data_IF_002208131904
#
_entry.id   IF_002208131904
#
_cell.length_a   1.000
_cell.length_b   1.000
_cell.length_c   1.000
_cell.angle_alpha   90.00
_cell.angle_beta   90.00
_cell.angle_gamma   90.00
#
_symmetry.space_group_name_H-M   'P 1'
#
loop_
_entity.id
_entity.type
_entity.pdbx_description
1 polymer ?
#
# COMPACT_ATOMS: atom_id res chain seq x y z
N UNK A 1 -19.42 15.53 48.32
CA UNK A 1 -19.32 15.49 47.07
C UNK A 1 -19.47 14.03 45.98
N UNK A 2 -20.70 13.98 45.61
CA UNK A 2 -21.37 13.07 45.21
C UNK A 2 -20.91 12.61 44.00
N UNK A 3 -20.06 11.68 43.84
CA UNK A 3 -19.73 11.19 42.35
C UNK A 3 -20.25 9.76 42.15
N UNK A 4 -21.23 9.77 40.93
CA UNK A 4 -22.03 8.64 40.39
C UNK A 4 -21.52 8.06 39.52
N UNK A 5 -21.46 6.55 40.06
CA UNK A 5 -20.42 5.73 38.88
C UNK A 5 -21.14 5.93 37.39
N UNK A 6 -20.02 6.44 36.07
CA UNK A 6 -20.31 6.44 35.28
C UNK A 6 -20.70 4.55 34.77
N UNK A 7 -21.52 4.29 33.67
CA UNK A 7 -22.34 3.33 33.11
C UNK A 7 -21.54 2.79 32.37
N UNK A 8 -20.93 1.50 32.72
CA UNK A 8 -19.51 0.83 32.55
C UNK A 8 -20.24 0.65 30.78
N UNK A 9 -19.24 0.92 29.06
CA UNK A 9 -19.63 0.62 27.94
C UNK A 9 -19.76 -0.39 27.57
N UNK A 10 -21.61 -0.27 27.37
CA UNK A 10 -22.27 -1.92 26.78
C UNK A 10 -21.72 -2.75 25.61
N UNK A 11 -20.76 -1.78 24.82
CA UNK A 11 -19.94 -2.26 23.36
C UNK A 11 -18.48 -3.05 24.12
N UNK A 12 -18.01 -3.43 24.66
CA UNK A 12 -17.10 -4.17 25.35
C UNK A 12 -17.03 -5.38 25.49
N UNK A 13 -18.34 -6.05 25.42
CA UNK A 13 -18.55 -7.41 26.05
C UNK A 13 -19.09 -8.02 24.48
N UNK A 14 -19.21 -7.22 23.31
CA UNK A 14 -19.22 -7.71 21.85
C UNK A 14 -18.02 -8.80 21.40
N UNK A 15 -18.28 -10.30 21.35
CA UNK A 15 -17.28 -10.87 21.09
C UNK A 15 -17.27 -10.99 19.76
N UNK A 16 -16.07 -10.79 18.70
CA UNK A 16 -16.31 -10.65 17.18
C UNK A 16 -16.37 -11.88 16.70
N UNK A 17 -17.21 -12.21 15.92
CA UNK A 17 -17.59 -13.35 15.28
C UNK A 17 -16.43 -14.45 14.42
N UNK A 18 -14.99 -13.74 14.60
CA UNK A 18 -14.28 -14.13 13.75
C UNK A 18 -12.84 -13.46 14.33
N UNK A 19 -11.89 -14.69 14.27
CA UNK A 19 -10.51 -14.22 14.98
C UNK A 19 -9.41 -14.45 13.88
N UNK A 20 -8.09 -13.73 14.31
CA UNK A 20 -6.94 -14.34 13.40
C UNK A 20 -6.33 -14.76 13.80
N UNK A 21 -5.77 -16.08 13.07
CA UNK A 21 -5.16 -17.60 13.44
C UNK A 21 -4.01 -16.89 14.01
N UNK A 22 -3.65 -17.83 15.16
CA UNK A 22 -2.11 -17.12 15.82
C UNK A 22 -1.09 -16.95 14.97
N UNK A 23 -1.01 -17.81 13.90
CA UNK A 23 0.05 -18.12 13.06
C UNK A 23 -0.04 -17.91 11.61
N UNK A 24 0.71 -17.29 11.19
CA UNK A 24 0.75 -16.78 9.67
C UNK A 24 2.28 -17.81 8.96
N UNK A 25 2.19 -18.86 8.51
CA UNK A 25 3.80 -19.66 7.74
C UNK A 25 3.60 -18.99 6.71
N UNK A 26 4.88 -18.40 6.25
CA UNK A 26 5.38 -17.83 4.84
C UNK A 26 5.94 -18.82 3.97
N UNK A 27 5.29 -18.64 2.85
CA UNK A 27 5.58 -19.79 1.71
C UNK A 27 7.24 -19.90 1.57
N UNK A 28 7.40 -21.23 1.16
CA UNK A 28 9.23 -21.17 1.04
C UNK A 28 9.84 -20.58 0.03
N UNK A 29 9.15 -20.30 -0.76
CA UNK A 29 10.12 -19.30 -2.40
C UNK A 29 9.38 -17.96 -1.83
N UNK A 30 9.39 -17.39 -0.67
CA UNK A 30 9.11 -15.86 -0.32
C UNK A 30 10.32 -15.41 0.21
N UNK A 31 10.86 -14.82 -0.58
CA UNK A 31 12.40 -14.14 0.29
C UNK A 31 11.69 -12.64 0.73
N UNK A 32 12.63 -12.33 2.01
CA UNK A 32 13.01 -10.59 2.20
C UNK A 32 13.82 -10.17 2.12
N UNK A 33 14.58 -10.16 1.17
CA UNK A 33 16.08 -9.81 0.63
C UNK A 33 15.20 -8.63 -0.02
N UNK A 34 15.74 -7.33 -0.13
CA UNK A 34 15.69 -6.31 -1.02
C UNK A 34 16.05 -6.90 -2.37
N UNK A 35 14.65 -6.24 -3.43
CA UNK A 35 15.19 -6.43 -4.93
C UNK A 35 16.05 -6.17 -5.20
N UNK A 36 16.71 -6.05 -6.82
CA UNK A 36 17.81 -6.08 -6.85
C UNK A 36 17.99 -4.51 -7.32
N UNK A 37 19.07 -3.78 -6.97
CA UNK A 37 19.30 -2.47 -7.65
C UNK A 37 18.74 -2.18 -9.26
N UNK A 38 18.13 -1.25 -9.40
CA UNK A 38 17.21 -0.81 -10.30
C UNK A 38 18.66 -0.54 -11.47
N UNK A 39 18.76 -0.70 -12.97
CA UNK A 39 19.83 -0.75 -13.35
C UNK A 39 20.05 0.88 -14.20
N UNK A 40 20.85 1.60 -14.22
CA UNK A 40 21.37 3.31 -14.46
C UNK A 40 20.67 3.55 -15.41
N UNK A 41 19.75 4.32 -15.83
CA UNK A 41 19.32 4.94 -16.92
C UNK A 41 20.18 5.49 -17.76
N UNK A 42 20.13 5.39 -19.26
CA UNK A 42 20.98 6.04 -20.18
C UNK A 42 20.30 7.33 -20.21
N UNK A 43 20.07 8.46 -19.71
CA UNK A 43 19.51 10.04 -20.13
C UNK A 43 19.85 10.62 -21.26
N UNK A 44 21.11 10.06 -22.23
CA UNK A 44 21.47 10.15 -23.32
C UNK A 44 20.80 9.86 -24.27
N UNK A 45 19.96 8.53 -24.26
CA UNK A 45 18.85 7.96 -25.17
C UNK A 45 17.62 8.64 -24.71
N UNK A 46 17.51 9.39 -26.31
CA UNK A 46 16.09 10.42 -26.52
C UNK A 46 15.18 9.48 -26.45
N UNK A 47 13.74 9.48 -25.93
CA UNK A 47 12.47 8.37 -25.80
C UNK A 47 12.36 9.16 -27.19
N UNK A 48 12.00 7.48 -28.32
CA UNK A 48 11.47 7.77 -29.64
C UNK A 48 9.96 8.35 -29.68
N UNK A 49 9.11 8.64 -28.38
CA UNK A 49 8.50 9.08 -28.72
C UNK A 49 7.86 10.84 -27.72
N UNK A 50 8.81 10.69 -26.97
CA UNK A 50 9.27 12.26 -26.12
C UNK A 50 8.67 12.27 -25.27
N UNK A 51 8.52 11.23 -24.02
CA UNK A 51 8.09 11.08 -22.61
C UNK A 51 8.75 9.70 -21.49
N UNK A 52 9.89 10.18 -20.78
CA UNK A 52 10.15 9.45 -20.16
C UNK A 52 9.11 7.98 -19.74
N UNK A 53 8.96 6.89 -19.54
CA UNK A 53 8.35 5.90 -19.73
C UNK A 53 8.38 5.64 -18.35
N UNK A 54 9.32 6.20 -17.29
CA UNK A 54 8.94 5.05 -15.56
C UNK A 54 8.05 6.09 -15.15
N UNK A 55 7.39 6.71 -15.75
CA UNK A 55 6.09 8.00 -15.65
C UNK A 55 4.82 6.56 -16.36
N UNK A 56 4.53 5.45 -15.74
CA UNK A 56 3.37 4.77 -15.87
C UNK A 56 2.64 5.30 -14.43
N UNK A 57 1.76 6.63 -15.44
CA UNK A 57 0.16 7.17 -14.65
C UNK A 57 0.55 8.14 -14.69
N UNK A 58 1.02 9.19 -15.75
CA UNK A 58 1.04 10.83 -16.14
C UNK A 58 0.66 10.20 -17.82
N UNK A 59 -0.25 9.83 -18.35
CA UNK A 59 -0.96 10.04 -19.50
C UNK A 59 -1.44 11.11 -19.36
N UNK A 60 -1.45 12.14 -20.69
CA UNK A 60 -2.06 13.56 -20.75
C UNK A 60 -2.98 13.18 -22.15
N UNK A 61 -4.44 12.93 -22.09
CA UNK A 61 -5.24 13.44 -23.05
C UNK A 61 -5.74 14.64 -23.47
N UNK A 62 -5.97 15.69 -24.25
CA UNK A 62 -6.71 16.57 -24.01
C UNK A 62 -6.41 17.71 -23.18
N UNK A 63 -5.62 17.85 -22.96
CA UNK A 63 -4.93 18.19 -21.57
C UNK A 63 -5.43 18.07 -20.20
N UNK A 64 -5.93 16.67 -19.90
CA UNK A 64 -6.22 16.32 -19.00
C UNK A 64 -5.16 15.18 -18.21
N UNK A 65 -4.76 15.00 -17.09
CA UNK A 65 -3.94 13.83 -16.62
C UNK A 65 -4.76 12.63 -16.47
N UNK A 66 -4.07 11.13 -16.69
CA UNK A 66 -5.02 9.82 -16.58
C UNK A 66 -4.03 9.25 -15.92
N UNK A 67 -4.55 8.55 -14.74
CA UNK A 67 -3.31 7.76 -13.80
C UNK A 67 -4.31 6.29 -13.58
N UNK A 68 -4.02 4.92 -13.69
CA UNK A 68 -4.54 3.70 -13.17
C UNK A 68 -3.76 3.09 -12.22
#
# INVERSE_FOLDING_TARGET
>A
MLETPVREDHLGHMKRATERPEDFKKPAHWSDDPPPAPEPIDASVEDPKGLSPTRYGDWVKDGIAIDF
#
